data_IF_145456830212
#
_entry.id   IF_145456830212
#
_cell.length_a   1.000
_cell.length_b   1.000
_cell.length_c   1.000
_cell.angle_alpha   90.00
_cell.angle_beta   90.00
_cell.angle_gamma   90.00
#
_symmetry.space_group_name_H-M   'P 1'
#
loop_
_entity.id
_entity.type
_entity.pdbx_description
1 polymer ?
#
# COMPACT_ATOMS: atom_id res chain seq x y z
N UNK A 1 -20.99 4.57 16.56
CA UNK A 1 -20.15 3.15 15.79
C UNK A 1 -19.58 4.05 14.35
N UNK A 2 -18.06 4.01 14.23
CA UNK A 2 -17.65 4.72 13.10
C UNK A 2 -16.90 3.46 12.32
N UNK A 3 -18.02 3.26 11.38
CA UNK A 3 -17.78 2.79 10.11
C UNK A 3 -16.52 3.28 9.69
N UNK A 4 -15.11 2.90 9.60
CA UNK A 4 -14.13 3.71 9.14
C UNK A 4 -14.25 3.93 8.08
N UNK A 5 -14.04 5.32 7.00
CA UNK A 5 -14.40 4.89 5.61
C UNK A 5 -13.11 4.42 5.01
N UNK A 6 -12.23 3.66 5.19
CA UNK A 6 -10.98 3.12 4.55
C UNK A 6 -12.10 1.52 4.54
N UNK A 7 -13.02 1.08 5.01
CA UNK A 7 -13.37 -0.04 4.67
C UNK A 7 -15.04 -0.23 3.45
N UNK A 8 -15.14 1.22 3.12
CA UNK A 8 -16.36 1.35 2.40
C UNK A 8 -15.52 1.69 1.32
N UNK A 9 -14.63 2.28 1.28
CA UNK A 9 -13.34 2.52 -0.37
C UNK A 9 -12.81 0.97 -0.98
N UNK A 10 -12.64 -0.22 0.11
CA UNK A 10 -11.87 -1.08 -0.03
C UNK A 10 -13.33 -2.18 -1.07
N UNK A 11 -14.42 -2.02 0.12
CA UNK A 11 -15.59 -2.58 -0.73
C UNK A 11 -16.00 -2.40 -2.11
N UNK A 12 -16.04 -0.79 -2.53
CA UNK A 12 -16.24 -0.77 -3.66
C UNK A 12 -15.42 -0.44 -4.53
N UNK A 13 -14.18 -0.97 -4.26
CA UNK A 13 -12.91 -1.49 -4.72
C UNK A 13 -12.61 -2.50 -5.53
N UNK A 14 -13.17 -3.86 -4.23
CA UNK A 14 -13.51 -4.86 -4.52
C UNK A 14 -14.90 -4.77 -5.75
N UNK A 15 -15.56 -4.38 -5.51
CA UNK A 15 -17.03 -4.53 -6.11
C UNK A 15 -16.59 -3.50 -7.81
N UNK A 16 -15.76 -2.94 -7.86
CA UNK A 16 -15.25 -2.65 -9.43
C UNK A 16 -14.55 -3.49 -9.89
N UNK A 17 -13.72 -4.59 -8.89
CA UNK A 17 -12.48 -5.72 -10.08
C UNK A 17 -13.79 -6.49 -10.31
N UNK A 18 -14.44 -7.00 -9.58
CA UNK A 18 -15.32 -7.88 -9.79
C UNK A 18 -16.33 -7.37 -11.17
N UNK A 19 -16.78 -6.57 -11.04
CA UNK A 19 -17.41 -5.93 -12.35
C UNK A 19 -16.80 -5.59 -13.46
N UNK A 20 -15.39 -5.74 -13.32
CA UNK A 20 -14.25 -5.55 -14.95
C UNK A 20 -14.19 -7.21 -15.16
N UNK A 21 -14.15 -7.98 -14.30
CA UNK A 21 -13.64 -9.33 -14.93
C UNK A 21 -15.50 -9.54 -15.53
N UNK A 22 -16.79 -9.25 -14.99
CA UNK A 22 -17.95 -9.99 -15.48
C UNK A 22 -17.42 -8.89 -16.44
N UNK A 23 -17.48 -8.19 -17.04
CA UNK A 23 -17.34 -7.28 -18.13
C UNK A 23 -16.63 -7.63 -19.41
N UNK A 24 -15.17 -8.14 -18.77
CA UNK A 24 -14.69 -8.85 -19.64
C UNK A 24 -14.86 -10.20 -19.97
N UNK A 25 -15.65 -10.87 -19.09
CA UNK A 25 -16.11 -12.52 -19.98
C UNK A 25 -17.58 -12.27 -21.38
N UNK A 26 -17.71 -10.87 -21.00
CA UNK A 26 -18.67 -10.57 -22.21
C UNK A 26 -18.27 -9.93 -23.43
N UNK A 27 -16.98 -9.52 -23.46
CA UNK A 27 -16.45 -9.16 -24.82
C UNK A 27 -14.94 -10.03 -24.77
N UNK A 28 -15.14 -10.39 -25.98
CA UNK A 28 -14.23 -11.74 -26.48
C UNK A 28 -12.30 -11.24 -26.34
N UNK A 29 -11.71 -12.35 -26.37
CA UNK A 29 -9.97 -12.31 -26.26
C UNK A 29 -9.55 -10.85 -25.71
N UNK A 30 -9.66 -10.11 -26.48
CA UNK A 30 -8.82 -8.76 -26.37
C UNK A 30 -8.98 -7.82 -24.68
N UNK A 31 -10.24 -8.34 -24.56
CA UNK A 31 -10.63 -7.42 -23.77
C UNK A 31 -10.42 -8.16 -22.32
N UNK A 32 -10.51 -9.46 -22.56
CA UNK A 32 -9.99 -10.29 -21.15
C UNK A 32 -8.67 -10.26 -20.70
N UNK A 33 -7.73 -9.96 -21.72
CA UNK A 33 -6.27 -9.50 -21.28
C UNK A 33 -6.24 -8.22 -20.90
N UNK A 34 -6.83 -7.54 -21.62
CA UNK A 34 -6.83 -6.16 -20.70
C UNK A 34 -7.12 -6.24 -19.30
N UNK A 35 -8.21 -6.69 -19.15
CA UNK A 35 -9.09 -6.89 -17.96
C UNK A 35 -8.05 -7.73 -16.94
N UNK A 36 -7.37 -8.47 -17.23
CA UNK A 36 -6.34 -9.72 -16.57
C UNK A 36 -5.23 -8.64 -16.82
N UNK A 37 -4.63 -7.33 -16.98
CA UNK A 37 -3.45 -6.54 -16.85
C UNK A 37 -4.12 -5.42 -16.14
N UNK A 38 -5.20 -5.08 -16.15
CA UNK A 38 -5.89 -4.29 -15.29
C UNK A 38 -5.82 -5.11 -13.70
N UNK A 39 -6.71 -6.08 -13.98
CA UNK A 39 -7.03 -6.87 -12.37
C UNK A 39 -5.42 -6.85 -11.38
N UNK A 40 -4.01 -7.37 -12.57
CA UNK A 40 -2.97 -7.64 -11.61
C UNK A 40 -2.45 -6.06 -11.05
N UNK A 41 -2.46 -4.87 -11.98
CA UNK A 41 -2.10 -3.53 -11.95
C UNK A 41 -2.94 -3.37 -10.08
N UNK A 42 -4.01 -3.22 -10.43
CA UNK A 42 -5.20 -3.14 -9.09
C UNK A 42 -4.78 -3.93 -8.16
N UNK A 43 -4.83 -4.84 -8.26
CA UNK A 43 -4.60 -5.73 -7.43
C UNK A 43 -2.81 -5.46 -6.30
N UNK A 44 -1.58 -5.62 -7.43
CA UNK A 44 -0.79 -4.40 -6.98
C UNK A 44 -1.03 -3.38 -6.09
N UNK A 45 -1.73 -2.40 -6.65
CA UNK A 45 -1.76 -1.26 -6.15
C UNK A 45 -2.63 -1.35 -4.70
N UNK A 46 -3.35 -2.20 -4.23
CA UNK A 46 -4.77 -2.34 -3.14
C UNK A 46 -3.41 -3.73 -2.13
N UNK A 47 -2.74 -4.78 -2.45
CA UNK A 47 -2.52 -5.95 -1.67
C UNK A 47 -1.05 -5.25 -1.00
N UNK A 48 -0.22 -4.78 -2.15
CA UNK A 48 1.00 -4.52 -0.90
C UNK A 48 1.06 -3.44 -0.24
N UNK A 49 1.72 -3.51 0.83
CA UNK A 49 2.02 -2.03 2.06
C UNK A 49 2.70 -1.56 1.12
N UNK A 50 2.52 -0.15 1.43
CA UNK A 50 3.54 1.33 0.18
C UNK A 50 4.34 2.14 1.70
N UNK A 51 5.28 2.27 0.95
CA UNK A 51 5.94 3.38 2.03
C UNK A 51 5.78 4.77 1.38
N UNK A 52 5.19 5.97 2.16
CA UNK A 52 4.97 7.01 1.89
C UNK A 52 6.44 7.71 2.10
N UNK A 53 7.25 8.60 1.74
CA UNK A 53 8.08 9.25 1.65
C UNK A 53 7.58 10.58 1.79
N UNK A 54 7.41 12.00 3.13
CA UNK A 54 7.22 13.00 2.46
C UNK A 54 7.98 14.03 3.76
N UNK A 55 8.18 15.28 3.35
CA UNK A 55 8.38 16.41 3.70
C UNK A 55 7.87 16.82 4.67
N UNK A 56 8.42 16.89 6.21
CA UNK A 56 6.80 17.70 7.47
C UNK A 56 7.99 19.13 7.35
N UNK A 57 6.69 19.87 7.60
CA UNK A 57 7.10 21.27 8.04
C UNK A 57 8.21 22.23 8.84
N UNK A 58 8.56 20.99 9.31
CA UNK A 58 10.17 21.69 10.10
C UNK A 58 10.85 21.66 8.79
N UNK A 59 11.02 20.82 7.68
CA UNK A 59 11.95 20.65 6.58
C UNK A 59 12.61 18.90 7.02
N UNK A 60 12.13 18.30 7.56
CA UNK A 60 12.67 16.70 7.79
C UNK A 60 12.14 16.02 6.88
N UNK A 61 13.07 15.16 6.34
CA UNK A 61 12.06 13.48 5.69
C UNK A 61 11.62 12.70 6.53
N UNK A 62 10.46 12.35 6.22
CA UNK A 62 9.83 10.89 6.90
C UNK A 62 9.03 10.30 6.07
N UNK A 63 9.42 8.97 6.42
CA UNK A 63 8.13 7.78 5.64
C UNK A 63 7.27 7.08 6.39
N UNK A 64 6.06 6.63 6.19
CA UNK A 64 5.73 6.04 6.66
C UNK A 64 4.81 4.73 5.87
N UNK A 65 4.83 4.01 6.52
CA UNK A 65 4.24 2.10 6.14
C UNK A 65 2.66 1.99 6.12
N UNK A 66 1.81 2.51 5.18
CA UNK A 66 0.85 1.93 5.13
C UNK A 66 0.51 0.89 4.88
N UNK A 67 -0.58 0.16 5.57
CA UNK A 67 -0.83 -1.14 5.45
C UNK A 67 -2.11 -1.36 4.24
N UNK A 68 -2.45 -2.19 3.75
CA UNK A 68 -3.83 -2.36 3.13
C UNK A 68 -5.06 -2.40 3.72
N UNK A 69 -5.02 -2.04 4.57
CA UNK A 69 -6.45 -1.06 5.31
C UNK A 69 -6.14 0.00 5.26
N UNK A 70 -4.84 0.88 4.85
CA UNK A 70 -5.20 2.37 4.72
C UNK A 70 -4.45 2.68 6.24
N UNK A 71 -4.07 2.21 7.37
CA UNK A 71 -3.92 2.19 8.45
C UNK A 71 -2.16 2.12 8.17
N UNK A 72 -1.80 3.61 8.88
CA UNK A 72 -0.49 3.92 9.26
C UNK A 72 -0.13 2.71 9.77
N UNK A 73 1.04 1.78 9.70
CA UNK A 73 1.27 0.47 11.00
C UNK A 73 2.75 1.24 11.15
N UNK A 74 3.41 1.96 10.20
CA UNK A 74 5.19 2.35 10.94
C UNK A 74 5.24 3.51 10.57
N UNK A 75 5.71 4.77 10.68
CA UNK A 75 6.52 5.63 11.04
C UNK A 75 7.53 6.08 11.42
N UNK A 76 7.99 6.47 10.34
CA UNK A 76 9.77 6.66 10.90
C UNK A 76 9.82 8.02 11.89
N UNK A 77 11.22 8.08 12.00
CA UNK A 77 11.68 9.53 12.76
C UNK A 77 12.14 10.43 11.50
N UNK A 78 12.31 11.75 12.21
CA UNK A 78 13.10 12.67 10.85
C UNK A 78 14.22 12.78 10.77
N UNK A 79 14.46 12.69 9.03
CA UNK A 79 15.70 12.78 8.79
C UNK A 79 15.64 13.96 7.83
N UNK A 80 17.13 14.31 8.41
CA UNK A 80 17.82 15.48 7.48
C UNK A 80 18.02 15.34 5.66
N UNK A 81 18.35 14.18 5.00
CA UNK A 81 18.35 13.96 4.47
C UNK A 81 17.47 12.74 2.93
N UNK A 82 17.07 13.29 2.02
CA UNK A 82 15.79 12.31 1.72
C UNK A 82 16.65 10.81 1.42
N UNK A 83 18.61 10.78 0.92
CA UNK A 83 18.81 9.90 1.14
C UNK A 83 18.76 8.97 2.25
N UNK A 84 19.06 9.45 3.71
CA UNK A 84 18.82 8.98 4.87
C UNK A 84 17.85 8.37 4.69
N UNK A 85 16.30 8.90 4.45
CA UNK A 85 14.99 8.24 4.61
C UNK A 85 14.67 7.42 3.79
N UNK A 86 15.68 7.02 2.23
CA UNK A 86 15.87 5.90 1.36
C UNK A 86 16.55 4.74 2.12
N UNK A 87 17.77 5.17 2.40
CA UNK A 87 18.49 4.01 2.97
C UNK A 87 17.45 3.42 4.68
N UNK A 88 17.04 4.51 5.35
CA UNK A 88 16.07 3.75 6.51
C UNK A 88 14.75 3.03 5.71
N UNK A 89 14.52 3.13 4.76
CA UNK A 89 13.28 2.03 4.18
C UNK A 89 14.21 0.78 3.44
N UNK A 90 15.06 0.92 2.97
CA UNK A 90 15.47 -0.20 2.93
C UNK A 90 16.29 -1.15 3.80
N UNK A 91 16.68 -0.42 4.81
CA UNK A 91 17.34 -1.23 6.32
C UNK A 91 15.69 -1.57 6.65
N UNK A 92 14.65 -1.00 6.40
CA UNK A 92 13.34 -1.75 7.24
C UNK A 92 12.78 -2.79 6.01
N UNK A 93 12.81 -2.56 5.04
CA UNK A 93 12.85 -3.98 3.74
C UNK A 93 13.84 -4.99 4.26
N UNK A 94 14.74 -5.01 4.62
CA UNK A 94 15.72 -6.37 4.89
C UNK A 94 15.51 -7.07 6.36
N UNK A 95 15.55 -5.68 7.19
CA UNK A 95 15.51 -6.12 8.07
C UNK A 95 14.09 -7.29 9.03
N UNK A 96 12.97 -6.20 8.91
CA UNK A 96 11.39 -6.22 9.25
C UNK A 96 11.52 -7.92 9.23
N UNK A 97 11.74 -8.56 8.08
CA UNK A 97 11.21 -10.19 7.87
C UNK A 97 12.37 -11.03 9.09
N UNK A 98 13.52 -10.41 8.92
CA UNK A 98 14.15 -11.25 9.71
C UNK A 98 14.05 -10.91 11.48
N UNK A 99 13.81 -9.71 11.63
CA UNK A 99 13.32 -9.41 13.30
C UNK A 99 12.62 -9.85 14.18
N UNK A 100 13.34 -10.67 15.38
CA UNK A 100 12.37 -11.19 16.49
C UNK A 100 11.74 -10.25 16.84
N UNK A 101 10.73 -11.16 17.77
CA UNK A 101 9.09 -10.24 18.31
C UNK A 101 9.58 -10.05 19.37
N UNK A 102 9.97 -9.06 20.09
CA UNK A 102 10.47 -9.14 21.27
C UNK A 102 9.71 -7.66 22.36
N UNK A 103 9.03 -9.09 23.36
CA UNK A 103 7.81 -7.76 24.16
C UNK A 103 8.77 -7.46 25.39
N UNK A 104 8.46 -6.32 25.25
CA UNK A 104 9.15 -5.42 26.89
C UNK A 104 8.09 -5.34 27.69
N UNK A 105 6.97 -5.67 27.72
CA UNK A 105 5.69 -5.24 28.29
C UNK A 105 5.71 -5.71 29.84
#
# INVERSE_FOLDING_TARGET
MAGSAAGEAKEKLEAIANKVEELADKTGDEAATLAKSIKKELIVRVVEPKFEVFKDSAGEYRFRLKATNWKIIAASQGYTTKEACLNGIDAVIENAPKAEIVDLT
#
